data_IF_131325651739
#
_entry.id   IF_131325651739
#
_cell.length_a   1.000
_cell.length_b   1.000
_cell.length_c   1.000
_cell.angle_alpha   90.00
_cell.angle_beta   90.00
_cell.angle_gamma   90.00
#
_symmetry.space_group_name_H-M   'P 1'
#
loop_
_entity.id
_entity.type
_entity.pdbx_description
1 polymer ?
#
# COMPACT_ATOMS: atom_id res chain seq x y z
N UNK A 1 2.67 -5.20 -2.41
CA UNK A 1 3.03 -5.08 -1.14
C UNK A 1 3.44 -6.04 -0.44
N UNK A 2 4.25 -5.72 0.81
CA UNK A 2 4.26 -7.33 1.48
C UNK A 2 3.23 -6.84 3.33
N UNK A 3 2.69 -7.53 3.97
CA UNK A 3 1.95 -7.03 5.47
C UNK A 3 2.35 -8.03 6.59
N UNK A 4 2.35 -7.47 7.55
CA UNK A 4 2.42 -7.98 8.97
C UNK A 4 1.59 -9.06 9.36
N UNK A 5 0.49 -8.72 8.73
CA UNK A 5 -0.66 -9.91 8.70
C UNK A 5 -1.53 -10.14 7.64
N UNK A 6 -2.48 -10.92 7.80
CA UNK A 6 -3.11 -11.11 6.35
C UNK A 6 -4.02 -11.03 6.11
N UNK A 7 -4.90 -9.84 5.92
CA UNK A 7 -5.94 -9.67 5.40
C UNK A 7 -7.02 -10.13 6.07
N UNK A 8 -8.41 -9.72 6.62
CA UNK A 8 -9.50 -10.03 6.91
C UNK A 8 -10.13 -10.59 5.31
N UNK A 9 -10.34 -9.75 4.77
CA UNK A 9 -10.70 -10.35 3.32
C UNK A 9 -9.56 -10.22 2.50
N UNK A 10 -9.54 -11.44 1.38
CA UNK A 10 -8.30 -11.55 0.41
C UNK A 10 -8.80 -10.62 -0.50
N UNK A 11 -9.55 -10.11 -1.30
CA UNK A 11 -10.00 -8.85 -1.85
C UNK A 11 -11.20 -8.43 -1.40
N UNK A 12 -10.81 -7.08 -1.90
CA UNK A 12 -11.76 -5.99 -1.13
C UNK A 12 -11.37 -4.88 -2.47
N UNK A 13 -12.37 -3.87 -2.46
CA UNK A 13 -12.69 -2.51 -3.08
C UNK A 13 -13.52 -1.34 -2.10
N UNK A 14 -12.44 -0.24 -2.06
CA UNK A 14 -12.54 0.43 -0.93
C UNK A 14 -12.48 1.78 -1.85
N UNK A 15 -13.35 2.97 -1.53
CA UNK A 15 -13.25 4.42 -1.90
C UNK A 15 -13.03 5.13 -0.42
N UNK A 16 -11.72 5.66 0.03
CA UNK A 16 -11.17 6.15 1.32
C UNK A 16 -11.24 7.67 0.85
N UNK A 17 -10.81 8.18 2.27
CA UNK A 17 -10.81 9.83 1.92
C UNK A 17 -9.49 9.82 3.27
N UNK A 18 -9.14 10.76 2.50
CA UNK A 18 -6.93 11.13 3.91
C UNK A 18 -7.46 12.13 3.76
N UNK A 19 -6.58 12.92 5.03
CA UNK A 19 -6.59 14.07 4.95
C UNK A 19 -4.73 14.07 5.86
N UNK A 20 -3.91 15.32 5.61
CA UNK A 20 -2.79 15.61 6.57
C UNK A 20 -2.49 16.66 7.26
N UNK A 21 -2.08 15.92 8.77
CA UNK A 21 -2.09 17.52 9.74
C UNK A 21 -0.14 17.44 10.17
N UNK A 22 0.43 18.38 10.29
CA UNK A 22 1.45 18.68 10.91
C UNK A 22 1.63 17.94 12.16
N UNK A 23 2.00 17.21 12.50
CA UNK A 23 2.60 17.01 13.99
C UNK A 23 3.53 16.70 14.38
N UNK A 24 4.78 17.10 15.72
CA UNK A 24 6.07 16.99 16.03
C UNK A 24 6.83 17.68 14.94
N UNK A 25 6.98 18.36 13.72
CA UNK A 25 7.40 18.39 12.58
C UNK A 25 7.48 17.72 11.70
N UNK A 26 6.23 16.40 11.71
CA UNK A 26 5.88 15.06 10.86
C UNK A 26 4.86 15.58 10.02
N UNK A 27 4.54 15.39 8.82
CA UNK A 27 3.49 15.24 8.23
C UNK A 27 2.65 13.65 8.18
N UNK A 28 1.30 13.46 8.88
CA UNK A 28 0.88 12.41 9.24
C UNK A 28 -0.20 12.43 8.57
N UNK A 29 -1.03 11.12 7.89
CA UNK A 29 -2.05 10.93 7.16
C UNK A 29 -2.63 10.28 7.78
N UNK A 30 -4.11 10.22 7.74
CA UNK A 30 -5.32 10.26 8.35
C UNK A 30 -6.92 9.91 7.56
N UNK A 31 -7.62 8.68 7.60
CA UNK A 31 -8.53 8.60 7.18
C UNK A 31 -9.59 9.25 7.63
N UNK A 32 -10.40 10.16 6.95
CA UNK A 32 -11.66 10.88 7.43
C UNK A 32 -12.95 10.89 6.63
N UNK A 33 -13.89 10.05 7.26
CA UNK A 33 -15.68 10.09 7.34
C UNK A 33 -16.48 10.54 6.78
N UNK A 34 -16.22 11.80 7.08
CA UNK A 34 -17.04 13.18 6.85
C UNK A 34 -16.06 13.90 6.47
N UNK A 35 -16.38 14.85 5.00
CA UNK A 35 -15.59 16.01 4.85
C UNK A 35 -16.15 17.21 3.83
N UNK A 36 -16.49 18.46 3.86
CA UNK A 36 -17.36 19.48 3.03
C UNK A 36 -16.68 19.05 1.71
N UNK A 37 -17.56 19.52 1.04
CA UNK A 37 -17.38 20.54 -0.53
C UNK A 37 -15.95 21.05 -0.88
N UNK A 38 -15.97 21.91 0.04
CA UNK A 38 -14.40 23.16 0.18
C UNK A 38 -13.62 22.34 0.46
N UNK A 39 -13.37 21.33 1.13
CA UNK A 39 -12.21 20.83 1.99
C UNK A 39 -11.18 19.86 0.51
N UNK A 40 -12.23 18.85 0.15
CA UNK A 40 -12.44 18.60 -1.22
C UNK A 40 -11.74 19.32 -2.23
N UNK A 41 -12.47 20.41 -2.70
CA UNK A 41 -12.10 21.46 -3.81
C UNK A 41 -10.29 22.11 -2.93
N UNK A 42 -10.37 22.20 -2.21
CA UNK A 42 -9.18 23.21 -1.86
C UNK A 42 -8.07 22.59 -1.44
N UNK A 43 -8.03 20.39 -2.05
CA UNK A 43 -6.74 20.07 -1.77
C UNK A 43 -6.45 19.42 -0.26
N UNK A 44 -7.51 19.52 0.65
CA UNK A 44 -6.99 19.65 1.71
C UNK A 44 -7.83 18.18 2.42
N UNK A 45 -8.90 17.32 1.53
CA UNK A 45 -8.63 16.13 1.60
C UNK A 45 -8.49 15.52 0.15
N UNK A 46 -8.14 14.31 0.29
CA UNK A 46 -7.66 13.05 -1.04
C UNK A 46 -8.42 12.34 -1.18
N UNK A 47 -9.68 12.11 -2.36
CA UNK A 47 -10.30 10.98 -2.16
C UNK A 47 -9.59 9.95 -3.20
N UNK A 48 -9.92 8.65 -2.99
CA UNK A 48 -9.22 7.80 -4.62
C UNK A 48 -9.99 6.41 -4.14
N UNK A 49 -10.20 5.60 -4.92
CA UNK A 49 -10.17 3.97 -4.74
C UNK A 49 -9.38 3.39 -4.81
N UNK A 50 -9.17 2.52 -3.45
CA UNK A 50 -8.27 1.45 -3.75
C UNK A 50 -9.02 -0.12 -3.58
N UNK A 51 -8.73 -1.06 -4.45
CA UNK A 51 -8.19 -2.21 -4.84
C UNK A 51 -7.31 -2.96 -4.46
N UNK A 52 -7.71 -4.44 -3.76
CA UNK A 52 -6.60 -4.81 -3.30
C UNK A 52 -6.96 -6.95 -3.55
N UNK A 53 -5.79 -7.43 -4.17
CA UNK A 53 -5.90 -8.45 -4.00
C UNK A 53 -4.37 -9.72 -3.39
N UNK A 54 -4.97 -10.80 -2.38
CA UNK A 54 -3.91 -11.36 -1.94
C UNK A 54 -3.20 -12.14 -2.94
N UNK A 55 -2.06 -11.96 -3.32
CA UNK A 55 -1.24 -13.06 -4.27
C UNK A 55 -0.71 -14.07 -3.82
N UNK A 56 -0.23 -14.11 -2.24
CA UNK A 56 -0.04 -15.22 -1.99
C UNK A 56 0.27 -14.90 -0.30
N UNK A 57 -0.11 -16.03 1.09
CA UNK A 57 -0.42 -15.90 1.80
C UNK A 57 0.62 -16.93 2.80
N UNK A 58 1.64 -16.70 4.20
CA UNK A 58 1.95 -17.69 5.12
C UNK A 58 1.55 -17.51 6.28
N UNK A 59 0.47 -18.59 5.98
CA UNK A 59 -0.19 -18.42 7.57
C UNK A 59 0.63 -18.93 8.93
N UNK A 60 1.64 -20.14 8.69
CA UNK A 60 2.26 -19.76 10.28
C UNK A 60 3.33 -18.28 10.43
N UNK A 61 3.62 -17.84 9.77
CA UNK A 61 4.28 -16.46 9.56
C UNK A 61 3.27 -15.12 9.87
N UNK A 62 2.36 -15.85 9.66
CA UNK A 62 0.67 -14.53 9.21
C UNK A 62 1.09 -13.52 8.49
N UNK A 63 1.78 -13.32 7.23
CA UNK A 63 2.07 -12.67 6.19
C UNK A 63 1.48 -12.60 4.97
N UNK A 64 1.48 -11.88 4.44
CA UNK A 64 0.75 -11.52 3.00
C UNK A 64 1.69 -11.16 1.75
N UNK A 65 1.68 -11.01 0.81
CA UNK A 65 1.91 -10.52 -0.34
C UNK A 65 0.27 -10.02 -1.02
N UNK A 66 0.14 -8.92 -1.32
CA UNK A 66 -1.13 -7.78 -1.42
C UNK A 66 -0.27 -7.25 -2.58
N UNK A 67 -1.52 -7.27 -3.74
CA UNK A 67 -1.63 -6.15 -5.17
C UNK A 67 -2.49 -5.73 -4.87
N UNK A 68 -2.24 -4.35 -5.02
CA UNK A 68 -2.78 -2.86 -5.02
C UNK A 68 -3.21 -2.21 -6.26
N UNK A 69 -4.43 -1.83 -6.12
CA UNK A 69 -4.77 -1.01 -8.23
C UNK A 69 -5.15 0.43 -7.12
N UNK A 70 -5.02 1.41 -7.35
CA UNK A 70 -5.03 2.30 -6.97
C UNK A 70 -5.49 3.55 -7.77
N UNK A 71 -6.39 4.77 -8.22
CA UNK A 71 -6.86 5.80 -8.79
C UNK A 71 -5.95 6.90 -7.89
N UNK A 72 -5.48 6.68 -6.77
CA UNK A 72 -4.37 7.55 -6.47
C UNK A 72 -3.16 7.43 -5.34
N UNK A 73 -2.05 7.58 -5.38
CA UNK A 73 -0.64 7.19 -4.46
C UNK A 73 -0.54 8.47 -4.07
N UNK A 74 -0.87 9.56 -3.69
CA UNK A 74 -1.23 10.68 -3.02
C UNK A 74 -0.88 10.34 -1.59
N UNK A 75 0.37 10.66 -0.93
CA UNK A 75 0.29 10.47 0.31
C UNK A 75 0.65 9.22 0.59
N UNK A 76 -0.01 8.87 1.62
CA UNK A 76 0.28 7.60 2.66
C UNK A 76 -1.21 6.73 2.38
N UNK A 77 -1.60 6.45 1.24
CA UNK A 77 -3.39 6.38 0.91
C UNK A 77 -2.77 4.78 0.78
N UNK A 78 -2.10 4.09 0.85
CA UNK A 78 -1.54 2.25 0.44
C UNK A 78 -1.86 1.98 1.82
N UNK A 79 -0.86 2.61 2.82
CA UNK A 79 -0.32 2.57 4.26
C UNK A 79 -1.92 2.48 4.92
N UNK A 80 -2.55 4.20 5.08
CA UNK A 80 -3.71 4.16 5.49
C UNK A 80 -4.54 2.85 5.10
N UNK A 81 -4.84 2.53 4.12
CA UNK A 81 -5.99 1.82 3.66
C UNK A 81 -5.51 -0.05 4.23
N UNK A 82 -3.92 -0.42 4.31
CA UNK A 82 -3.48 -1.76 5.14
C UNK A 82 -4.08 -1.41 6.57
N UNK A 83 -3.95 -0.20 7.24
CA UNK A 83 -4.37 -0.28 8.71
C UNK A 83 -5.95 -0.50 9.01
N UNK A 84 -6.83 -0.19 7.95
CA UNK A 84 -8.16 -0.45 8.24
C UNK A 84 -8.17 -2.10 7.66
N UNK A 85 -7.70 -2.84 6.93
CA UNK A 85 -7.56 -4.29 6.99
C UNK A 85 -7.06 -4.66 8.15
N UNK A 86 -6.30 -3.95 9.01
CA UNK A 86 -5.53 -4.49 10.03
C UNK A 86 -4.22 -5.46 9.80
N UNK A 87 -3.72 -4.98 8.67
CA UNK A 87 -2.72 -5.86 7.86
C UNK A 87 -1.46 -4.40 7.22
N UNK A 88 -1.33 -3.76 8.49
CA UNK A 88 0.32 -3.12 8.55
C UNK A 88 1.43 -3.41 7.24
N UNK A 89 1.73 -2.57 6.43
CA UNK A 89 3.01 -2.78 5.57
C UNK A 89 4.11 -3.30 6.65
N UNK A 90 4.56 -4.58 6.35
CA UNK A 90 6.36 -5.04 6.51
C UNK A 90 7.51 -3.24 6.27
N UNK A 91 7.93 -3.09 7.43
CA UNK A 91 8.44 -1.89 7.01
C UNK A 91 8.04 -0.33 7.46
N UNK A 92 6.81 -0.56 7.85
CA UNK A 92 5.82 0.85 8.05
C UNK A 92 6.19 1.18 9.17
N UNK A 93 7.19 2.32 9.53
CA UNK A 93 8.03 2.64 10.62
C UNK A 93 6.86 3.69 11.14
N UNK A 94 5.79 4.07 10.34
CA UNK A 94 5.16 5.67 10.84
C UNK A 94 3.60 4.99 11.10
N UNK A 95 3.19 4.37 10.60
CA UNK A 95 1.61 3.90 10.69
C UNK A 95 1.13 2.61 11.40
N UNK A 96 2.39 1.99 11.82
CA UNK A 96 1.91 0.42 11.95
C UNK A 96 0.75 0.08 13.60
N UNK A 97 1.81 0.82 14.26
CA UNK A 97 0.94 1.07 15.66
C UNK A 97 -0.40 1.86 16.04
N UNK A 98 -0.78 2.41 14.85
CA UNK A 98 -2.51 2.12 14.92
C UNK A 98 -3.04 1.16 14.82
N UNK A 99 -2.50 0.27 14.54
CA UNK A 99 -3.18 -1.35 14.62
C UNK A 99 -2.72 -2.29 16.42
N UNK A 100 -3.64 -2.36 16.89
CA UNK A 100 -3.28 -3.10 18.15
C UNK A 100 -3.80 -4.53 18.39
N UNK A 101 -3.56 -5.63 19.36
CA UNK A 101 -4.33 -6.13 19.56
C UNK A 101 -5.13 -6.02 20.80
N UNK A 102 -6.60 -6.23 20.79
CA UNK A 102 -6.85 -6.03 22.09
C UNK A 102 -8.26 -7.83 22.10
N UNK A 103 -7.92 -7.88 23.05
CA UNK A 103 -8.57 -9.18 23.49
C UNK A 103 -8.09 -10.09 22.48
N UNK A 104 -6.60 -10.48 21.91
CA UNK A 104 -6.45 -11.49 20.76
C UNK A 104 -6.69 -10.61 18.81
N UNK A 105 -7.80 -9.81 19.01
CA UNK A 105 -8.26 -9.30 17.72
C UNK A 105 -7.48 -8.09 17.58
N UNK A 106 -7.17 -8.14 16.36
CA UNK A 106 -6.24 -7.14 15.89
C UNK A 106 -7.73 -5.61 15.83
N UNK A 107 -7.26 -4.89 16.30
CA UNK A 107 -7.92 -3.48 15.39
C UNK A 107 -7.32 -2.01 15.27
N UNK A 108 -7.86 -1.70 14.20
CA UNK A 108 -7.30 -0.20 13.97
C UNK A 108 -8.02 0.65 14.97
N UNK A 109 -6.81 1.50 15.66
CA UNK A 109 -7.37 2.60 16.89
C UNK A 109 -7.12 3.80 16.54
N UNK A 110 -7.93 5.10 17.01
CA UNK A 110 -7.87 6.32 16.35
C UNK A 110 -6.63 6.78 16.82
N UNK A 111 -5.93 7.47 15.76
CA UNK A 111 -4.71 7.86 16.20
C UNK A 111 -4.56 9.16 17.29
N UNK A 112 -5.90 10.08 16.99
CA UNK A 112 -5.63 11.18 17.22
C UNK A 112 -6.24 11.06 19.21
N UNK A 113 -7.17 10.16 18.94
CA UNK A 113 -8.11 10.31 20.37
C UNK A 113 -7.00 9.63 21.31
N UNK A 114 -6.01 8.81 20.85
CA UNK A 114 -5.27 7.91 21.54
C UNK A 114 -3.56 8.21 21.60
N UNK A 115 -3.31 9.47 21.06
CA UNK A 115 -1.75 9.99 20.88
C UNK A 115 -0.84 9.42 20.67
N UNK A 116 -0.88 8.75 19.32
CA UNK A 116 -0.05 7.19 18.97
C UNK A 116 0.80 7.97 17.72
N UNK A 117 1.97 7.87 17.97
CA UNK A 117 2.50 9.18 17.08
C UNK A 117 3.64 7.86 16.61
N UNK A 118 4.52 7.73 15.57
CA UNK A 118 5.20 7.30 14.46
C UNK A 118 6.28 6.29 15.30
N UNK A 119 6.86 5.21 15.13
CA UNK A 119 7.58 4.13 16.18
C UNK A 119 8.13 3.30 15.22
N UNK A 120 9.29 2.61 15.45
CA UNK A 120 10.06 1.65 15.40
C UNK A 120 8.79 0.24 15.21
N UNK A 121 8.27 -0.37 13.83
CA UNK A 121 7.69 -1.73 13.72
C UNK A 121 7.91 -2.69 15.06
N UNK A 122 7.39 -3.18 15.51
CA UNK A 122 7.34 -4.43 16.00
C UNK A 122 6.89 -5.76 15.60
N UNK A 123 8.19 -6.40 14.74
CA UNK A 123 7.32 -7.80 14.42
C UNK A 123 7.71 -8.87 14.83
N UNK A 124 6.37 -9.58 14.72
CA UNK A 124 6.65 -11.20 16.07
C UNK A 124 7.65 -11.80 15.36
N UNK A 125 7.98 -12.87 16.53
CA UNK A 125 9.53 -12.99 16.67
C UNK A 125 9.58 -13.89 15.69
N UNK A 126 8.97 -14.78 14.81
CA UNK A 126 9.06 -15.70 13.83
C UNK A 126 9.44 -15.02 12.15
N UNK A 127 8.62 -13.84 11.96
CA UNK A 127 8.98 -13.17 10.72
C UNK A 127 10.39 -12.80 10.81
N UNK A 128 10.98 -11.89 12.47
CA UNK A 128 12.45 -11.81 12.76
C UNK A 128 13.55 -13.08 12.71
N UNK A 129 12.90 -13.61 13.06
CA UNK A 129 14.00 -15.18 12.35
C UNK A 129 13.85 -15.50 11.28
N UNK A 130 12.80 -15.24 10.66
CA UNK A 130 12.47 -16.01 8.65
C UNK A 130 13.52 -14.35 7.92
N UNK A 131 13.54 -13.45 8.48
CA UNK A 131 14.17 -12.74 7.85
C UNK A 131 15.52 -11.84 8.54
N UNK A 132 16.10 -13.06 9.31
CA UNK A 132 17.64 -12.87 9.77
C UNK A 132 17.45 -11.34 10.42
N UNK A 133 16.46 -10.55 11.29
CA UNK A 133 16.72 -9.43 11.87
C UNK A 133 16.72 -9.26 13.44
N UNK A 134 18.08 -9.42 13.42
CA UNK A 134 18.69 -9.68 15.44
C UNK A 134 19.11 -8.11 15.52
N UNK A 135 18.96 -7.96 16.97
CA UNK A 135 19.60 -6.80 17.67
C UNK A 135 17.99 -5.66 17.87
N UNK A 136 18.66 -4.37 18.28
CA UNK A 136 17.96 -3.21 18.70
C UNK A 136 17.78 -2.40 17.30
N UNK A 137 18.24 -2.37 16.18
CA UNK A 137 18.43 -1.34 15.28
C UNK A 137 18.24 -2.03 14.12
N UNK A 138 17.12 -2.60 14.08
CA UNK A 138 16.59 -3.43 12.83
C UNK A 138 16.14 -2.48 12.19
N UNK A 139 16.34 -1.59 10.76
CA UNK A 139 15.50 -0.97 9.77
C UNK A 139 15.39 -2.14 8.63
N UNK A 140 13.74 -1.90 8.75
CA UNK A 140 13.25 -2.85 7.59
C UNK A 140 12.81 -1.63 6.99
N UNK A 141 13.20 -1.81 5.18
CA UNK A 141 12.02 -0.77 4.47
C UNK A 141 10.78 -0.86 4.56
N UNK A 142 10.29 0.17 3.48
CA UNK A 142 8.90 -0.07 3.61
C UNK A 142 8.44 -1.01 2.46
N UNK A 143 8.34 -2.57 2.48
CA UNK A 143 7.59 -3.16 1.30
C UNK A 143 6.65 -3.12 0.59
N UNK A 144 6.61 -1.65 0.05
CA UNK A 144 5.61 -1.15 -1.22
C UNK A 144 6.03 -0.92 -2.28
N UNK A 145 6.03 -1.50 -3.31
CA UNK A 145 6.47 -1.16 -4.78
C UNK A 145 5.49 -0.64 -5.57
N UNK A 146 5.65 0.25 -6.58
CA UNK A 146 4.81 0.51 -7.56
C UNK A 146 5.34 0.19 -8.62
N UNK A 147 4.75 -1.10 -9.29
CA UNK A 147 4.96 -1.99 -10.19
C UNK A 147 4.85 -1.33 -11.91
N UNK A 148 3.15 -0.46 -11.60
CA UNK A 148 2.51 -0.47 -12.91
C UNK A 148 1.92 1.08 -12.59
N UNK A 149 2.65 1.99 -13.67
CA UNK A 149 1.86 3.05 -13.72
C UNK A 149 1.34 3.79 -15.56
N UNK A 150 -0.53 4.23 -15.12
CA UNK A 150 -0.69 4.18 -16.48
C UNK A 150 -0.55 6.65 -16.68
N UNK A 151 0.31 7.38 -17.33
CA UNK A 151 0.29 8.42 -17.82
C UNK A 151 -0.84 8.82 -19.08
N UNK A 152 -1.54 9.70 -19.07
CA UNK A 152 -2.17 9.97 -19.69
C UNK A 152 -0.87 10.72 -20.80
N UNK A 153 -0.86 10.79 -22.03
CA UNK A 153 -0.48 11.67 -23.05
C UNK A 153 -1.20 12.46 -24.33
N UNK A 154 -1.02 13.22 -24.58
CA UNK A 154 -1.67 13.83 -25.89
C UNK A 154 -0.32 13.40 -26.94
N UNK A 155 -0.80 12.85 -27.73
CA UNK A 155 0.24 12.63 -29.19
C UNK A 155 -0.77 12.77 -30.11
N UNK A 156 -0.21 13.68 -31.35
CA UNK A 156 -1.05 14.25 -32.32
C UNK A 156 -2.24 14.51 -32.45
N UNK A 157 -2.41 15.35 -31.55
CA UNK A 157 -4.11 15.33 -30.66
C UNK A 157 -5.14 14.16 -30.09
N UNK A 158 -4.26 12.86 -30.37
CA UNK A 158 -5.15 11.91 -29.83
C UNK A 158 -4.75 11.41 -28.62
N UNK A 159 -5.40 10.64 -27.89
CA UNK A 159 -5.37 10.34 -26.45
C UNK A 159 -4.45 9.06 -26.85
N UNK A 160 -3.65 9.34 -25.64
CA UNK A 160 -2.45 7.82 -25.83
C UNK A 160 -2.29 7.54 -24.43
N UNK A 161 -2.16 6.44 -23.86
CA UNK A 161 -1.79 5.91 -22.63
C UNK A 161 -0.82 5.32 -23.17
N UNK A 162 0.80 6.02 -22.13
CA UNK A 162 2.08 5.27 -21.40
C UNK A 162 1.93 4.91 -20.54
N UNK A 163 1.81 3.41 -20.65
CA UNK A 163 2.36 2.22 -19.75
C UNK A 163 3.99 1.81 -19.41
N UNK A 164 4.08 2.67 -17.93
CA UNK A 164 5.47 2.42 -17.39
C UNK A 164 5.30 1.06 -16.39
N UNK A 165 5.92 -0.03 -16.44
CA UNK A 165 6.23 -0.94 -15.71
C UNK A 165 7.75 -1.20 -15.15
N UNK A 166 7.90 -1.34 -13.91
CA UNK A 166 9.06 -1.58 -12.86
C UNK A 166 9.22 -2.31 -12.00
N UNK A 167 10.34 -3.28 -11.73
CA UNK A 167 10.83 -4.50 -11.63
C UNK A 167 10.74 -4.23 -10.20
N UNK A 168 10.17 -4.62 -9.01
CA UNK A 168 10.83 -4.96 -7.74
C UNK A 168 12.44 -4.56 -7.36
N UNK A 169 12.71 -3.81 -6.19
CA UNK A 169 14.35 -4.00 -5.92
C UNK A 169 14.59 -5.65 -5.47
N UNK A 170 15.85 -6.02 -5.26
CA UNK A 170 16.47 -7.34 -5.23
C UNK A 170 15.57 -7.77 -3.95
N UNK A 171 15.99 -6.80 -2.78
CA UNK A 171 15.69 -6.99 -1.71
C UNK A 171 14.62 -7.26 -1.54
N UNK A 172 13.42 -7.07 -2.15
CA UNK A 172 12.03 -7.67 -2.45
C UNK A 172 11.75 -8.84 -2.17
N UNK A 173 12.78 -9.52 -3.38
CA UNK A 173 12.54 -10.72 -3.88
C UNK A 173 13.03 -11.63 -2.30
N UNK A 174 14.44 -11.45 -2.06
CA UNK A 174 14.56 -11.83 -0.87
C UNK A 174 13.89 -11.97 0.24
N UNK A 175 13.33 -10.94 0.72
CA UNK A 175 11.98 -11.38 1.48
C UNK A 175 11.10 -11.99 1.27
N UNK A 176 10.49 -12.00 -0.32
CA UNK A 176 9.58 -12.86 -0.28
C UNK A 176 9.85 -14.48 -0.23
N UNK A 177 11.16 -14.65 -0.57
CA UNK A 177 12.14 -15.84 -0.49
C UNK A 177 12.25 -16.90 0.99
N UNK A 178 12.43 -15.96 1.92
CA UNK A 178 12.79 -15.49 3.06
C UNK A 178 11.27 -15.72 3.88
N UNK A 179 10.23 -15.70 3.28
CA UNK A 179 8.71 -15.07 4.17
C UNK A 179 8.09 -16.46 3.27
N UNK A 180 8.68 -17.41 2.39
CA UNK A 180 8.27 -18.31 2.00
C UNK A 180 6.99 -17.74 1.28
N UNK A 181 6.62 -16.41 0.51
CA UNK A 181 5.98 -15.94 -0.27
C UNK A 181 6.13 -16.06 -1.73
N UNK A 182 5.15 -15.98 -2.80
CA UNK A 182 5.70 -16.20 -4.30
C UNK A 182 4.46 -15.43 -4.86
N UNK A 183 4.97 -14.86 -6.20
CA UNK A 183 4.33 -14.12 -6.94
C UNK A 183 3.56 -15.16 -8.03
N UNK A 184 2.06 -15.37 -7.87
CA UNK A 184 1.44 -15.83 -8.75
C UNK A 184 2.15 -16.01 -10.26
N UNK A 185 2.60 -17.22 -10.76
CA UNK A 185 2.52 -17.74 -12.39
C UNK A 185 2.12 -16.39 -13.38
N UNK A 186 1.05 -16.00 -13.50
CA UNK A 186 0.29 -15.09 -14.66
C UNK A 186 0.90 -13.82 -14.24
N UNK A 187 2.03 -13.02 -12.91
CA UNK A 187 2.21 -11.69 -12.70
C UNK A 187 4.09 -12.09 -13.50
N UNK A 188 4.31 -11.36 -14.48
CA UNK A 188 5.67 -11.56 -15.03
C UNK A 188 6.66 -10.18 -14.70
N UNK A 189 6.91 -10.26 -13.31
CA UNK A 189 7.33 -9.41 -13.21
C UNK A 189 8.73 -9.35 -13.33
N UNK A 190 9.20 -9.96 -14.12
CA UNK A 190 10.56 -10.52 -15.00
C UNK A 190 11.15 -9.39 -16.03
N UNK A 191 9.61 -8.91 -16.71
CA UNK A 191 9.50 -7.80 -17.86
C UNK A 191 10.79 -6.63 -17.06
N UNK A 192 11.38 -6.48 -18.25
CA UNK A 192 12.96 -5.19 -18.50
C UNK A 192 11.49 -4.16 -18.23
N UNK A 193 12.06 -2.69 -17.79
CA UNK A 193 11.71 -1.62 -17.70
C UNK A 193 11.24 -1.12 -19.23
N UNK A 194 9.84 -1.03 -19.61
CA UNK A 194 9.50 -1.03 -20.66
C UNK A 194 8.57 0.01 -20.73
N UNK A 195 8.59 1.13 -21.61
CA UNK A 195 7.35 2.07 -21.66
C UNK A 195 7.28 1.41 -23.18
N UNK A 196 5.75 1.14 -23.02
CA UNK A 196 4.64 0.80 -23.85
C UNK A 196 3.81 1.59 -23.98
N UNK A 197 3.07 2.23 -25.24
CA UNK A 197 2.72 3.32 -25.60
C UNK A 197 1.86 2.78 -26.67
N UNK A 198 0.34 2.69 -26.00
CA UNK A 198 -0.99 1.82 -26.62
C UNK A 198 -1.64 3.27 -26.57
N UNK A 199 -2.38 3.29 -27.82
CA UNK A 199 -3.14 4.17 -28.33
C UNK A 199 -4.64 3.78 -28.08
N UNK A 200 -5.36 4.13 -27.00
CA UNK A 200 -6.67 4.14 -26.78
C UNK A 200 -7.41 4.80 -28.23
N UNK A 201 -7.94 4.32 -28.88
CA UNK A 201 -9.22 5.11 -29.79
C UNK A 201 -10.45 4.91 -28.99
N UNK A 202 -10.59 6.41 -28.54
CA UNK A 202 -12.20 6.76 -28.30
C UNK A 202 -13.21 6.45 -29.35
N UNK A 203 -13.52 5.53 -29.66
CA UNK A 203 -14.90 5.42 -30.29
C UNK A 203 -15.77 6.48 -29.19
N UNK A 204 -15.80 7.88 -29.21
CA UNK A 204 -16.66 8.81 -28.58
C UNK A 204 -18.01 8.31 -29.64
N UNK A 205 -18.78 7.78 -28.23
CA UNK A 205 -19.82 7.23 -28.42
C UNK A 205 -20.82 8.66 -29.24
N UNK A 206 -21.01 8.93 -30.21
CA UNK A 206 -22.37 9.77 -30.49
C UNK A 206 -23.43 9.43 -29.31
N UNK A 207 -23.72 10.03 -28.85
CA UNK A 207 -25.09 10.46 -28.21
C UNK A 207 -25.13 11.26 -26.96
#
# INVERSE_FOLDING_TARGET
GITTAIPRKLEDSHRIMIERHMYNGQYLSYEVFDTSSNALKQGRVYTGTIQHRTLSTNDELKVALIEFKTTTCTWDFVEIYCLRQCAPLLGDNKYWNRVKLVAGVPMYINPIKHKIYPAKQQLNKHVRIALDLYGQQIICPLHLHLTDFNLPKKYRQQRAIVHFHARPFPYFYETLERLKLKFPDDLDMNKPFEQQIHQEFEEVLNR
#
